data_IF_385156455465
#
_entry.id   IF_385156455465
#
_cell.length_a   1.000
_cell.length_b   1.000
_cell.length_c   1.000
_cell.angle_alpha   90.00
_cell.angle_beta   90.00
_cell.angle_gamma   90.00
#
_symmetry.space_group_name_H-M   'P 1'
#
loop_
_entity.id
_entity.type
_entity.pdbx_description
1 polymer ?
#
# COMPACT_ATOMS: atom_id res chain seq x y z
N UNK A 1 -7.63 -0.52 -16.12
CA UNK A 1 -6.40 -1.20 -15.75
C UNK A 1 -6.05 -1.34 -14.51
N UNK A 2 -5.52 -2.17 -13.33
CA UNK A 2 -4.94 -2.16 -12.34
C UNK A 2 -3.48 -2.11 -12.24
N UNK A 3 -2.89 -1.71 -10.74
CA UNK A 3 -1.80 -2.07 -10.83
C UNK A 3 -1.17 -2.19 -9.10
N UNK A 4 -0.80 -3.33 -8.95
CA UNK A 4 -0.70 -3.62 -6.87
C UNK A 4 0.85 -3.90 -7.18
N UNK A 5 0.77 -4.40 -6.03
CA UNK A 5 2.21 -4.38 -5.14
C UNK A 5 3.15 -3.03 -5.08
N UNK A 6 4.09 -3.30 -4.36
CA UNK A 6 4.99 -2.30 -4.24
C UNK A 6 6.04 -2.44 -5.33
N UNK A 7 6.29 -2.99 -5.82
CA UNK A 7 7.11 -2.81 -7.23
C UNK A 7 6.73 -1.50 -8.32
N UNK A 8 5.46 -1.68 -8.14
CA UNK A 8 5.13 -0.70 -8.78
C UNK A 8 4.84 0.71 -8.51
N UNK A 9 4.47 0.56 -7.12
CA UNK A 9 3.95 1.68 -5.87
C UNK A 9 5.33 2.50 -5.42
N UNK A 10 5.98 1.91 -5.03
CA UNK A 10 7.38 2.16 -4.77
C UNK A 10 7.65 3.69 -5.66
N UNK A 11 7.67 3.23 -6.96
CA UNK A 11 8.11 4.23 -8.12
C UNK A 11 6.91 5.54 -8.25
N UNK A 12 5.55 4.96 -8.28
CA UNK A 12 5.01 6.24 -8.26
C UNK A 12 4.99 6.90 -6.77
N UNK A 13 4.97 6.31 -5.71
CA UNK A 13 4.96 7.39 -4.66
C UNK A 13 6.06 7.60 -4.52
N UNK A 14 7.39 7.85 -5.50
CA UNK A 14 7.87 8.54 -4.90
C UNK A 14 7.85 9.71 -5.98
N UNK A 15 7.02 9.51 -6.87
CA UNK A 15 6.93 11.29 -7.84
C UNK A 15 6.47 12.35 -6.29
N UNK A 16 5.71 11.79 -5.51
CA UNK A 16 4.88 12.77 -4.39
C UNK A 16 6.07 12.81 -2.99
N UNK A 17 7.09 12.17 -3.06
CA UNK A 17 7.85 12.31 -2.07
C UNK A 17 7.41 11.10 -0.67
N UNK A 18 6.45 9.81 -1.31
CA UNK A 18 5.44 9.53 -0.03
C UNK A 18 6.44 8.15 0.43
N UNK A 19 7.18 7.91 1.53
CA UNK A 19 7.67 7.18 2.00
C UNK A 19 7.38 5.30 1.42
N UNK A 20 8.19 4.87 1.08
CA UNK A 20 7.53 3.18 0.46
C UNK A 20 8.45 2.35 1.44
N UNK A 21 7.97 0.83 1.97
CA UNK A 21 8.95 0.29 2.10
C UNK A 21 10.11 -0.36 0.96
N UNK A 22 11.06 -0.70 0.95
CA UNK A 22 12.39 -0.94 0.09
C UNK A 22 11.43 -2.42 -0.40
N UNK A 23 11.86 -2.34 -2.13
CA UNK A 23 11.46 -3.37 -2.71
C UNK A 23 12.29 -4.22 -3.33
N UNK A 24 12.57 -5.25 -3.76
CA UNK A 24 13.81 -5.65 -4.80
C UNK A 24 12.24 -6.82 -5.73
N UNK A 25 12.24 -6.88 -6.99
CA UNK A 25 11.45 -7.92 -7.82
C UNK A 25 12.25 -8.88 -8.02
N UNK A 26 11.77 -9.59 -9.38
CA UNK A 26 11.86 -11.13 -9.07
C UNK A 26 13.29 -11.76 -9.53
N UNK A 27 14.13 -10.41 -10.26
CA UNK A 27 15.14 -10.90 -10.60
C UNK A 27 16.43 -10.53 -10.05
N UNK A 28 16.21 -9.97 -8.23
CA UNK A 28 16.77 -9.76 -7.48
C UNK A 28 17.86 -10.49 -7.26
N UNK A 29 19.41 -10.65 -7.74
CA UNK A 29 20.74 -11.29 -7.03
C UNK A 29 20.08 -11.70 -5.20
N UNK A 30 21.12 -13.07 -5.51
CA UNK A 30 21.02 -13.62 -3.78
C UNK A 30 22.16 -12.12 -2.87
N UNK A 31 22.83 -10.97 -3.66
CA UNK A 31 23.36 -10.61 -2.80
C UNK A 31 22.42 -9.65 -2.35
N UNK A 32 21.91 -8.83 -3.60
CA UNK A 32 20.95 -7.41 -3.05
C UNK A 32 19.44 -8.24 -1.86
N UNK A 33 19.46 -9.12 -2.09
CA UNK A 33 18.20 -9.96 -0.97
C UNK A 33 18.95 -9.86 -0.01
N UNK A 34 20.33 -10.77 0.24
CA UNK A 34 20.79 -10.39 1.19
C UNK A 34 21.05 -8.72 1.97
N UNK A 35 21.51 -8.11 1.69
CA UNK A 35 21.51 -6.86 1.63
C UNK A 35 19.88 -6.02 2.31
N UNK A 36 19.10 -6.73 1.62
CA UNK A 36 17.98 -5.71 2.14
C UNK A 36 17.47 -6.95 3.67
N UNK A 37 17.61 -7.77 3.66
CA UNK A 37 17.59 -8.86 4.98
C UNK A 37 18.40 -8.02 5.84
N UNK A 38 19.64 -8.09 5.67
CA UNK A 38 20.65 -7.62 6.97
C UNK A 38 20.16 -5.42 7.07
N UNK A 39 19.44 -4.80 6.64
CA UNK A 39 19.26 -3.57 6.29
C UNK A 39 18.04 -3.93 7.25
N UNK A 40 17.00 -4.63 7.16
CA UNK A 40 15.75 -4.80 7.48
C UNK A 40 15.23 -5.88 8.91
N UNK A 41 16.27 -6.29 8.87
CA UNK A 41 16.54 -7.53 10.18
C UNK A 41 15.40 -8.78 9.48
N UNK A 42 14.22 -8.91 8.54
CA UNK A 42 13.75 -9.46 7.79
C UNK A 42 13.23 -9.44 6.52
N UNK A 43 12.61 -9.57 5.50
CA UNK A 43 11.78 -9.74 4.19
C UNK A 43 10.65 -10.42 4.11
N UNK A 44 10.04 -10.05 3.38
CA UNK A 44 8.50 -10.51 2.77
C UNK A 44 8.64 -10.78 1.50
N UNK A 45 8.16 -12.17 1.10
CA UNK A 45 7.88 -12.93 0.10
C UNK A 45 6.93 -12.78 -0.57
N UNK A 46 6.04 -12.02 -1.62
CA UNK A 46 4.98 -11.84 -1.99
C UNK A 46 5.25 -12.43 -3.44
N UNK A 47 4.30 -13.12 -3.89
CA UNK A 47 4.05 -13.34 -5.12
C UNK A 47 3.12 -12.42 -6.53
N UNK A 48 3.59 -12.34 -7.41
CA UNK A 48 2.77 -11.02 -8.31
C UNK A 48 1.85 -11.63 -9.11
N UNK A 49 0.91 -11.43 -9.37
CA UNK A 49 -0.11 -11.52 -10.03
C UNK A 49 -0.96 -10.81 -11.37
N UNK A 50 -0.19 -11.32 -12.30
CA UNK A 50 -1.18 -10.01 -13.34
C UNK A 50 -2.85 -9.80 -13.25
N UNK A 51 -2.77 -8.26 -13.24
CA UNK A 51 -4.18 -8.10 -12.63
C UNK A 51 -4.48 -7.62 -11.62
N UNK A 52 -4.03 -8.02 -10.65
CA UNK A 52 -3.98 -8.14 -8.96
C UNK A 52 -5.06 -8.85 -8.36
N UNK A 53 -4.68 -9.72 -7.30
CA UNK A 53 -5.34 -10.51 -6.33
C UNK A 53 -5.41 -10.09 -4.92
N UNK A 54 -6.49 -10.09 -4.11
CA UNK A 54 -6.52 -9.59 -2.87
C UNK A 54 -6.54 -10.97 -2.27
N UNK A 55 -6.55 -10.43 -1.03
CA UNK A 55 -6.57 -11.35 0.12
C UNK A 55 -4.89 -12.41 0.19
N UNK A 56 -4.23 -11.92 -0.55
CA UNK A 56 -2.88 -12.94 -0.11
C UNK A 56 -2.41 -13.46 1.21
N UNK A 57 -2.65 -12.49 2.36
CA UNK A 57 -2.03 -12.48 3.63
C UNK A 57 -2.82 -13.85 4.04
N UNK A 58 -4.46 -13.92 4.33
CA UNK A 58 -5.23 -15.40 4.51
C UNK A 58 -5.03 -16.25 4.07
N UNK A 59 -4.63 -16.30 2.98
CA UNK A 59 -4.16 -17.63 1.83
C UNK A 59 -2.99 -18.36 1.66
N UNK A 60 -2.28 -17.50 3.33
CA UNK A 60 -0.55 -17.84 2.77
C UNK A 60 0.12 -17.57 1.92
N UNK A 61 0.10 -17.21 0.98
CA UNK A 61 1.14 -16.85 0.02
C UNK A 61 2.19 -15.09 0.11
N UNK A 62 1.49 -15.64 1.63
CA UNK A 62 3.23 -14.16 2.04
C UNK A 62 4.22 -15.08 2.50
N UNK A 63 5.55 -15.03 2.91
CA UNK A 63 6.67 -15.86 3.09
C UNK A 63 7.23 -14.58 3.96
N UNK A 64 8.05 -15.19 4.86
CA UNK A 64 8.52 -13.82 5.67
C UNK A 64 9.97 -14.81 5.82
N UNK A 65 11.25 -14.15 5.53
CA UNK A 65 12.34 -14.67 5.56
C UNK A 65 13.38 -13.82 6.42
N UNK A 66 14.26 -14.19 7.51
CA UNK A 66 14.97 -13.76 8.31
C UNK A 66 16.74 -14.19 7.68
N UNK A 67 16.94 -15.04 6.81
CA UNK A 67 17.99 -15.14 6.02
C UNK A 67 17.68 -15.96 4.74
N UNK A 68 18.93 -15.61 4.07
CA UNK A 68 18.74 -15.91 2.24
C UNK A 68 18.55 -16.91 2.27
N UNK A 69 18.43 -18.27 2.66
CA UNK A 69 18.49 -19.70 2.89
C UNK A 69 16.84 -19.95 2.48
N UNK A 70 16.44 -18.58 4.02
CA UNK A 70 14.68 -19.18 3.86
C UNK A 70 13.93 -18.00 2.64
N UNK A 71 14.58 -17.22 2.30
CA UNK A 71 14.28 -15.83 1.37
C UNK A 71 14.33 -17.04 0.31
N UNK A 72 15.22 -17.80 -0.43
CA UNK A 72 15.02 -18.36 -1.56
C UNK A 72 14.36 -19.95 -1.99
N UNK A 73 14.12 -20.36 -0.41
CA UNK A 73 13.01 -21.15 -0.42
C UNK A 73 11.73 -20.69 -1.04
N UNK A 74 11.22 -20.00 0.08
CA UNK A 74 9.98 -18.70 -0.11
C UNK A 74 9.54 -18.44 -1.64
N UNK A 75 10.56 -18.10 -2.60
CA UNK A 75 10.93 -17.99 -3.94
C UNK A 75 10.30 -18.87 -5.01
N UNK A 76 11.20 -20.09 -4.43
CA UNK A 76 10.64 -21.19 -5.15
C UNK A 76 9.05 -21.96 -4.66
N UNK A 77 8.94 -21.69 -3.49
CA UNK A 77 7.64 -21.58 -2.74
C UNK A 77 6.34 -20.99 -3.93
N UNK A 78 6.53 -19.31 -4.21
CA UNK A 78 5.78 -18.62 -4.39
C UNK A 78 5.68 -18.48 -5.74
N UNK A 79 7.13 -18.40 -6.48
CA UNK A 79 7.16 -17.91 -7.59
C UNK A 79 6.01 -18.40 -9.34
N UNK A 80 5.40 -19.81 -8.75
CA UNK A 80 4.49 -19.97 -9.64
C UNK A 80 3.18 -20.08 -9.11
N UNK A 81 2.96 -20.28 -7.84
CA UNK A 81 1.96 -20.61 -7.22
C UNK A 81 0.55 -20.02 -7.79
N UNK A 82 -0.59 -20.80 -7.46
CA UNK A 82 -1.86 -20.43 -7.86
C UNK A 82 -2.45 -20.27 -7.29
N UNK A 83 -3.49 -19.50 -7.08
CA UNK A 83 -4.25 -18.45 -6.20
C UNK A 83 -5.85 -18.96 -7.05
N UNK A 84 -6.81 -19.35 -6.50
CA UNK A 84 -8.58 -18.89 -6.50
C UNK A 84 -8.91 -18.08 -5.27
N UNK A 85 -9.75 -17.25 -6.35
CA UNK A 85 -10.33 -16.52 -5.71
C UNK A 85 -11.99 -15.99 -6.41
N UNK A 86 -13.20 -16.86 -5.75
CA UNK A 86 -13.81 -17.52 -6.66
C UNK A 86 -14.31 -18.64 -7.69
N UNK A 87 -14.76 -18.10 -8.51
CA UNK A 87 -14.51 -18.75 -10.17
C UNK A 87 -13.08 -18.39 -10.82
N UNK A 88 -12.34 -17.58 -10.37
CA UNK A 88 -10.87 -17.08 -11.14
C UNK A 88 -9.89 -17.72 -10.58
N UNK A 89 -8.91 -18.38 -11.59
CA UNK A 89 -7.63 -18.94 -11.07
C UNK A 89 -6.58 -18.23 -11.16
N UNK A 90 -5.14 -17.53 -10.77
CA UNK A 90 -4.38 -16.69 -11.19
C UNK A 90 -3.37 -16.80 -11.19
N UNK A 91 -2.58 -17.31 -11.65
CA UNK A 91 -0.61 -17.66 -11.21
C UNK A 91 0.26 -16.81 -11.03
N UNK A 92 0.97 -16.69 -10.26
CA UNK A 92 1.46 -16.33 -10.27
C UNK A 92 3.05 -16.39 -11.46
N UNK A 93 3.99 -14.93 -11.26
CA UNK A 93 4.35 -14.75 -12.74
C UNK A 93 5.80 -13.93 -11.79
N UNK A 94 6.07 -14.54 -10.71
CA UNK A 94 7.50 -14.23 -9.86
C UNK A 94 6.78 -13.40 -8.56
N UNK A 95 7.86 -13.09 -8.03
CA UNK A 95 7.78 -12.29 -6.58
C UNK A 95 8.76 -11.41 -6.39
N UNK A 96 8.64 -10.39 -5.47
CA UNK A 96 9.21 -9.45 -4.90
C UNK A 96 9.31 -9.91 -3.76
N UNK A 97 10.53 -9.37 -2.78
CA UNK A 97 11.54 -9.10 -1.66
C UNK A 97 11.06 -7.72 -1.15
N UNK A 98 10.10 -7.59 -0.14
CA UNK A 98 9.68 -5.90 0.67
C UNK A 98 10.65 -6.32 1.99
N UNK A 99 11.41 -5.37 2.27
CA UNK A 99 11.95 -5.24 3.46
C UNK A 99 10.58 -5.01 4.92
N UNK A 100 10.89 -5.61 6.10
CA UNK A 100 10.47 -5.71 7.03
C UNK A 100 9.75 -3.87 7.50
N UNK A 101 9.39 -3.65 7.69
CA UNK A 101 8.63 -2.56 8.25
C UNK A 101 8.43 -2.54 9.92
N UNK A 102 8.88 -2.38 10.96
CA UNK A 102 8.33 -2.32 12.28
C UNK A 102 7.59 -1.28 12.44
N UNK A 103 6.54 -1.75 13.37
CA UNK A 103 5.48 -0.47 13.35
C UNK A 103 4.79 -1.16 14.49
N UNK A 104 3.99 -0.02 15.54
CA UNK A 104 3.30 -0.14 16.39
C UNK A 104 1.92 0.05 15.92
N UNK A 105 1.50 0.87 14.88
CA UNK A 105 0.56 0.93 14.13
C UNK A 105 0.43 1.31 12.46
N UNK A 106 -1.06 0.30 12.38
CA UNK A 106 -0.83 0.27 11.00
C UNK A 106 -2.19 1.17 10.45
N UNK A 107 -2.46 1.73 9.40
CA UNK A 107 -3.24 2.51 8.87
C UNK A 107 -3.67 1.76 7.33
N UNK A 108 -5.18 1.90 7.22
CA UNK A 108 -5.65 1.87 6.17
C UNK A 108 -5.74 3.53 5.33
N UNK A 109 -5.34 3.38 4.10
CA UNK A 109 -5.94 4.57 3.81
C UNK A 109 -6.39 4.39 1.94
N UNK A 110 -7.48 4.53 1.37
CA UNK A 110 -7.82 4.40 -0.03
C UNK A 110 -8.26 6.67 -0.46
N UNK A 111 -8.11 6.54 -1.78
CA UNK A 111 -9.01 7.52 -2.60
C UNK A 111 -9.96 6.65 -3.90
N UNK A 112 -11.16 7.28 -3.51
CA UNK A 112 -11.91 7.21 -5.03
C UNK A 112 -12.96 7.77 -5.18
N UNK A 113 -13.11 7.98 -6.50
CA UNK A 113 -14.65 8.75 -6.51
C UNK A 113 -15.95 7.95 -5.83
N UNK A 114 -16.64 8.68 -5.42
CA UNK A 114 -18.17 8.10 -4.71
C UNK A 114 -19.29 8.64 -5.33
N UNK A 115 -20.16 7.52 -5.84
CA UNK A 115 -20.58 7.62 -6.40
C UNK A 115 -22.47 7.97 -5.00
N UNK A 116 -21.85 7.85 -4.25
CA UNK A 116 -22.74 8.66 -2.89
C UNK A 116 -22.51 9.62 -3.00
N UNK A 117 -20.98 10.50 -2.52
CA UNK A 117 -21.29 11.49 -2.15
C UNK A 117 -21.35 12.71 -3.60
N UNK A 118 -20.65 11.72 -4.71
CA UNK A 118 -20.43 12.24 -6.08
C UNK A 118 -19.74 13.29 -6.48
N UNK A 119 -18.35 13.38 -5.19
CA UNK A 119 -17.41 13.81 -5.10
C UNK A 119 -15.98 13.09 -4.65
N UNK A 120 -14.52 13.25 -4.90
CA UNK A 120 -13.42 12.50 -4.25
C UNK A 120 -13.89 12.11 -3.38
N UNK A 121 -13.55 10.79 -2.58
CA UNK A 121 -13.42 10.64 -1.05
C UNK A 121 -12.16 9.66 -0.43
N UNK A 122 -12.24 10.14 0.50
CA UNK A 122 -11.25 9.17 1.34
C UNK A 122 -11.85 8.62 1.86
N UNK A 123 -11.38 6.95 1.94
CA UNK A 123 -11.64 6.03 3.28
C UNK A 123 -10.73 5.91 4.23
N UNK A 124 -10.75 6.03 5.60
CA UNK A 124 -9.40 5.98 6.35
C UNK A 124 -10.00 5.47 7.76
N UNK A 125 -8.85 4.13 7.86
CA UNK A 125 -8.23 3.68 9.41
C UNK A 125 -7.22 3.62 10.07
N UNK A 126 -7.12 3.61 11.57
CA UNK A 126 -5.74 3.50 12.12
C UNK A 126 -5.97 1.80 12.43
N UNK A 127 -6.50 1.32 11.98
CA UNK A 127 -6.72 -0.19 12.10
C UNK A 127 -6.20 -0.89 10.72
N UNK A 128 -5.24 -0.70 10.40
CA UNK A 128 -4.92 -1.21 8.73
C UNK A 128 -4.61 -3.12 9.21
N UNK A 129 -3.70 -3.05 8.06
CA UNK A 129 -3.71 -4.57 8.00
C UNK A 129 -4.69 -5.96 8.00
N UNK A 130 -6.18 -5.07 8.26
CA UNK A 130 -7.34 -5.94 8.11
C UNK A 130 -8.12 -5.60 6.90
N UNK A 131 -9.36 -6.43 6.12
CA UNK A 131 -10.35 -6.06 5.50
C UNK A 131 -11.01 -5.67 6.38
N UNK A 132 -10.96 -4.16 5.50
CA UNK A 132 -11.92 -2.77 5.99
C UNK A 132 -13.67 -3.13 5.87
N UNK A 133 -13.84 -4.36 5.35
CA UNK A 133 -14.72 -4.47 5.75
C UNK A 133 -15.60 -5.61 6.77
N UNK A 134 -14.80 -6.11 7.75
CA UNK A 134 -14.54 -6.30 8.69
C UNK A 134 -14.67 -5.64 9.75
N UNK A 135 -14.40 -4.16 9.57
CA UNK A 135 -14.18 -3.07 11.08
C UNK A 135 -15.35 -2.75 10.87
N UNK A 136 -16.19 -2.49 12.01
CA UNK A 136 -16.88 -1.64 12.69
C UNK A 136 -16.78 -0.08 12.04
N UNK A 137 -17.99 0.38 11.75
CA UNK A 137 -18.00 1.60 11.24
C UNK A 137 -17.44 2.92 11.90
N UNK A 138 -17.93 2.16 13.25
CA UNK A 138 -17.29 3.31 14.11
C UNK A 138 -15.46 3.89 14.17
N UNK A 139 -14.50 3.36 13.20
CA UNK A 139 -13.36 2.95 13.40
C UNK A 139 -12.96 3.38 11.65
N UNK A 140 -13.98 3.59 10.55
CA UNK A 140 -13.71 3.85 9.86
C UNK A 140 -14.56 5.46 9.25
N UNK A 141 -13.63 5.99 8.70
CA UNK A 141 -14.06 7.75 8.47
C UNK A 141 -14.40 7.27 7.18
N UNK A 142 -14.94 8.20 6.20
CA UNK A 142 -15.25 8.53 4.74
C UNK A 142 -16.10 9.48 4.68
N UNK A 143 -14.48 10.17 3.81
CA UNK A 143 -14.81 12.26 4.15
C UNK A 143 -14.85 12.26 2.71
N UNK A 144 -15.81 13.20 1.79
CA UNK A 144 -16.02 13.82 0.83
C UNK A 144 -15.03 15.13 0.90
N UNK A 145 -14.26 15.50 -0.18
CA UNK A 145 -13.39 16.54 0.11
C UNK A 145 -14.02 17.24 -1.72
N UNK A 146 -13.46 18.48 -1.68
CA UNK A 146 -13.34 19.24 -2.81
C UNK A 146 -12.35 18.85 -3.93
N UNK A 147 -12.72 18.33 -5.08
CA UNK A 147 -11.73 18.02 -6.33
C UNK A 147 -10.89 19.28 -6.96
N UNK A 148 -11.87 20.55 -7.21
CA UNK A 148 -10.57 21.46 -7.49
C UNK A 148 -9.89 21.92 -6.78
N UNK A 149 -10.09 22.23 -5.50
CA UNK A 149 -9.20 22.35 -4.17
C UNK A 149 -8.40 21.62 -3.62
N UNK A 150 -8.50 20.26 -3.90
CA UNK A 150 -7.69 19.39 -3.42
C UNK A 150 -7.90 18.29 -2.24
N UNK A 151 -7.45 17.38 -1.70
CA UNK A 151 -7.31 16.85 -0.48
C UNK A 151 -6.49 17.99 0.51
N UNK A 152 -7.17 18.70 1.74
CA UNK A 152 -6.56 19.33 2.72
C UNK A 152 -5.90 18.57 3.82
N UNK A 153 -5.18 19.10 4.27
CA UNK A 153 -4.47 18.23 5.83
C UNK A 153 -5.67 18.50 7.02
N UNK A 154 -6.89 19.51 7.27
CA UNK A 154 -7.49 19.44 8.15
C UNK A 154 -8.75 18.33 7.87
N UNK A 155 -8.59 18.05 6.71
CA UNK A 155 -9.86 16.93 5.98
C UNK A 155 -9.17 15.28 6.81
N UNK A 156 -7.90 15.65 6.49
CA UNK A 156 -7.41 14.20 7.23
C UNK A 156 -7.39 14.45 8.44
N UNK A 157 -6.96 15.34 9.63
CA UNK A 157 -6.99 15.79 10.95
C UNK A 157 -8.59 15.54 11.34
N UNK A 158 -9.45 15.61 10.90
CA UNK A 158 -10.76 15.71 11.33
C UNK A 158 -11.22 14.00 11.29
N UNK A 159 -10.94 13.51 9.63
CA UNK A 159 -11.21 12.39 10.15
C UNK A 159 -10.81 11.50 10.88
N UNK A 160 -9.26 11.56 11.28
CA UNK A 160 -8.41 10.79 12.03
C UNK A 160 -9.46 11.04 13.73
N UNK A 161 -9.72 12.45 13.93
CA UNK A 161 -10.23 12.78 15.55
C UNK A 161 -11.25 11.88 15.48
N UNK A 162 -12.33 11.84 14.44
CA UNK A 162 -13.64 11.31 14.18
C UNK A 162 -13.51 9.67 14.53
N UNK A 163 -12.46 9.16 14.23
CA UNK A 163 -12.43 7.57 14.71
C UNK A 163 -11.29 7.33 15.83
N UNK A 164 -11.35 8.32 16.79
CA UNK A 164 -10.58 8.60 17.62
C UNK A 164 -8.63 7.77 17.80
N UNK A 165 -8.40 8.18 16.28
CA UNK A 165 -6.94 7.45 16.30
C UNK A 165 -6.08 8.32 16.90
N UNK A 166 -5.06 7.33 17.50
CA UNK A 166 -3.46 7.32 18.64
C UNK A 166 -2.99 9.14 17.89
N UNK A 167 -2.76 10.46 18.91
CA UNK A 167 -2.70 11.19 18.79
C UNK A 167 -0.87 11.57 17.51
N UNK A 168 -0.10 10.61 18.40
CA UNK A 168 0.98 10.63 17.62
C UNK A 168 1.08 10.20 16.27
N UNK A 169 0.38 9.27 15.94
CA UNK A 169 -0.11 9.43 14.01
C UNK A 169 -0.61 10.28 13.21
N UNK A 170 -1.10 11.60 14.02
CA UNK A 170 -2.22 12.53 13.29
C UNK A 170 -0.88 13.74 12.34
N UNK A 171 -0.34 13.84 12.82
CA UNK A 171 0.99 14.54 12.36
C UNK A 171 1.71 13.89 11.53
N UNK A 172 1.93 13.10 11.44
CA UNK A 172 2.58 12.08 10.28
C UNK A 172 1.87 12.49 8.75
N UNK A 173 0.53 12.05 9.36
CA UNK A 173 -0.13 11.06 8.66
C UNK A 173 -1.07 12.52 7.76
N UNK A 174 -1.21 13.61 8.49
CA UNK A 174 -2.03 15.00 7.56
C UNK A 174 -0.50 15.64 7.03
N UNK A 175 0.74 14.83 7.43
CA UNK A 175 1.83 15.80 6.80
C UNK A 175 1.40 15.20 4.88
N UNK A 176 2.07 13.73 4.81
CA UNK A 176 1.70 13.25 3.70
C UNK A 176 1.10 12.92 3.33
N UNK A 177 -0.60 12.35 3.79
CA UNK A 177 -1.60 11.75 2.87
C UNK A 177 -2.34 12.66 2.19
N UNK A 178 -2.71 13.91 1.95
CA UNK A 178 -2.76 14.99 1.01
C UNK A 178 -2.11 14.56 -0.30
N UNK A 179 -0.64 14.54 -0.04
CA UNK A 179 0.46 14.21 -1.30
C UNK A 179 -0.63 13.26 -2.56
N UNK A 180 -1.22 12.20 -1.99
CA UNK A 180 -1.68 10.87 -2.73
C UNK A 180 -2.98 11.50 -3.76
N UNK A 181 -3.77 12.48 -3.85
CA UNK A 181 -4.50 13.35 -4.19
C UNK A 181 -3.77 13.73 -5.09
N UNK A 182 -2.77 14.49 -4.97
CA UNK A 182 -2.04 14.88 -6.28
C UNK A 182 -1.62 13.74 -7.19
N UNK A 183 -0.87 12.15 -6.63
CA UNK A 183 -0.63 11.22 -7.43
C UNK A 183 -1.75 10.90 -8.32
N UNK A 184 -2.59 10.71 -7.10
CA UNK A 184 -4.27 10.07 -8.17
C UNK A 184 -4.40 11.46 -9.59
N UNK A 185 -4.51 12.17 -9.06
CA UNK A 185 -4.79 13.33 -10.20
C UNK A 185 -3.86 13.47 -11.44
N UNK A 186 -2.55 13.15 -11.12
CA UNK A 186 -1.68 13.11 -12.14
C UNK A 186 -1.68 12.22 -13.10
N UNK A 187 -1.52 11.37 -12.46
CA UNK A 187 -2.17 9.79 -13.45
C UNK A 187 -3.15 9.25 -13.93
N UNK A 188 -4.01 10.24 -13.15
CA UNK A 188 -5.39 10.16 -13.96
C UNK A 188 -6.08 9.05 -13.21
N UNK A 189 -5.72 8.25 -12.15
CA UNK A 189 -6.65 7.26 -11.22
C UNK A 189 -7.63 7.18 -10.53
N UNK A 190 -8.32 5.96 -11.25
CA UNK A 190 -9.62 5.98 -10.44
C UNK A 190 -9.72 5.79 -9.03
N UNK A 191 -8.96 5.09 -8.85
CA UNK A 191 -9.14 4.33 -6.83
C UNK A 191 -7.28 4.55 -6.93
N UNK A 192 -6.79 4.76 -5.86
CA UNK A 192 -5.67 4.57 -4.94
C UNK A 192 -5.79 3.71 -3.51
N UNK A 193 -5.18 2.56 -3.09
CA UNK A 193 -5.41 2.38 -2.00
C UNK A 193 -4.23 1.82 -1.77
N UNK A 194 -3.30 2.13 -0.05
CA UNK A 194 -2.42 1.84 0.95
C UNK A 194 -2.73 0.92 1.93
N UNK A 195 -2.68 0.08 1.95
CA UNK A 195 -3.21 -1.16 2.85
C UNK A 195 -1.84 -2.52 3.60
N UNK A 196 -0.96 -2.28 4.18
CA UNK A 196 -0.75 -0.71 5.34
C UNK A 196 -0.22 0.02 4.99
N UNK A 197 -0.34 1.26 5.65
CA UNK A 197 0.92 2.30 5.64
C UNK A 197 1.36 1.81 7.24
N UNK A 198 2.34 1.80 7.77
CA UNK A 198 3.08 0.95 8.97
C UNK A 198 3.64 2.45 9.07
N UNK A 199 2.98 2.95 10.44
CA UNK A 199 3.87 4.07 11.40
C UNK A 199 5.57 3.91 11.75
N UNK A 200 6.23 4.04 11.16
CA UNK A 200 7.54 3.55 11.57
C UNK A 200 7.80 4.48 12.44
N UNK A 201 8.65 3.98 13.41
CA UNK A 201 9.25 5.08 14.44
C UNK A 201 10.79 5.12 14.22
N UNK A 202 11.63 6.14 13.79
CA UNK A 202 12.74 6.62 13.59
C UNK A 202 13.60 6.76 14.83
N UNK A 203 14.62 6.25 14.73
CA UNK A 203 15.61 6.37 15.34
C UNK A 203 15.99 7.94 16.41
N UNK A 204 15.38 8.84 15.60
CA UNK A 204 15.47 10.14 16.48
C UNK A 204 13.79 10.13 17.55
N UNK A 205 12.95 9.02 17.42
CA UNK A 205 11.79 9.21 17.79
C UNK A 205 10.82 9.42 17.04
N UNK A 206 10.85 10.52 15.30
CA UNK A 206 10.09 10.62 14.56
C UNK A 206 9.09 9.43 13.85
N UNK A 207 7.96 9.98 14.02
CA UNK A 207 6.40 8.89 13.35
C UNK A 207 6.77 8.98 11.89
N UNK A 208 7.20 8.15 10.77
CA UNK A 208 7.07 8.13 9.37
C UNK A 208 6.20 7.27 8.63
N UNK A 209 5.24 7.62 7.83
CA UNK A 209 4.25 6.83 7.89
C UNK A 209 4.90 5.86 6.42
N UNK A 210 5.14 4.68 6.33
CA UNK A 210 5.72 3.95 5.03
C UNK A 210 4.70 3.34 4.60
N UNK A 211 4.38 3.11 3.31
CA UNK A 211 3.46 2.49 2.48
C UNK A 211 4.10 1.12 2.12
N UNK A 212 3.02 -0.35 2.65
CA UNK A 212 3.96 -1.49 2.33
C UNK A 212 2.77 -2.42 1.70
N UNK A 213 1.78 -1.48 1.36
CA UNK A 213 0.90 -2.24 0.02
C UNK A 213 0.48 -1.07 -0.35
N UNK A 214 0.30 -1.23 -2.17
CA UNK A 214 -0.28 -0.64 -2.82
C UNK A 214 -1.29 -1.16 -3.98
N UNK A 215 -1.99 -0.36 -4.10
CA UNK A 215 -2.94 -1.25 -5.38
C UNK A 215 -3.71 0.46 -5.76
N UNK A 216 -3.90 0.80 -7.51
CA UNK A 216 -4.08 1.69 -8.18
C UNK A 216 -5.03 1.06 -9.30
N UNK A 217 -6.23 1.93 -9.65
CA UNK A 217 -6.83 1.79 -10.76
C UNK A 217 -7.34 2.57 -11.36
N UNK A 218 -7.18 1.86 -13.12
CA UNK A 218 -7.28 3.54 -13.96
C UNK A 218 -7.95 3.38 -14.54
N UNK A 219 -8.81 4.19 -15.83
CA UNK A 219 -9.52 4.50 -17.08
C UNK A 219 -8.52 4.30 -17.76
N UNK A 220 -8.63 3.01 -18.80
CA UNK A 220 -7.97 3.39 -20.18
C UNK A 220 -7.73 4.11 -21.00
N UNK A 221 -9.04 4.62 -20.98
CA UNK A 221 -9.36 5.63 -22.12
C UNK A 221 -8.70 7.14 -21.84
N UNK A 222 -8.31 7.25 -20.06
CA UNK A 222 -7.80 8.72 -19.38
C UNK A 222 -6.33 8.99 -20.21
N UNK A 223 -6.21 10.11 -21.03
CA UNK A 223 -4.91 10.83 -21.56
C UNK A 223 -3.83 10.47 -21.03
N UNK A 224 -4.07 10.74 -19.14
CA UNK A 224 -2.79 10.88 -18.27
C UNK A 224 -2.53 9.36 -18.38
N UNK A 225 -3.17 8.66 -18.41
CA UNK A 225 -2.36 6.80 -18.17
C UNK A 225 -0.88 6.96 -19.00
N UNK A 226 -1.18 7.74 -20.57
CA UNK A 226 0.27 7.97 -21.18
C UNK A 226 1.43 8.15 -20.23
N UNK A 227 1.25 8.99 -18.94
CA UNK A 227 2.24 9.22 -18.23
C UNK A 227 3.12 8.21 -17.10
N UNK A 228 2.75 7.08 -17.79
CA UNK A 228 2.92 6.05 -16.81
C UNK A 228 4.44 5.49 -17.77
N UNK A 229 5.02 5.74 -18.69
CA UNK A 229 5.50 5.04 -19.66
C UNK A 229 5.26 4.17 -20.75
#
# INVERSE_FOLDING_TARGET
MQLTGMLHGSKLLEFVDFPAADVLGPEASEDEIGALIEKHGSVFVKPIFKGGVGKKGKSGLIGRATDLKTALREKERLYFVEHRVGNVVSKAQGVTFEGAVPAEHEVYFALSDSTRFRAPTITLTHKGGIAIEELEKQYVAEVPFEALTGLKAFVIANALADIGAPREIVSPLVQHLPKLWELMHHYGMTTLELNPIRMRIEPNGRITPVACDFKCGFDRDDPRVARLG
#
